data_IF_780706883752
#
_entry.id   IF_780706883752
#
_cell.length_a   1.000
_cell.length_b   1.000
_cell.length_c   1.000
_cell.angle_alpha   90.00
_cell.angle_beta   90.00
_cell.angle_gamma   90.00
#
_symmetry.space_group_name_H-M   'P 1'
#
loop_
_entity.id
_entity.type
_entity.pdbx_description
1 polymer ?
#
# COMPACT_ATOMS: atom_id res chain seq x y z
N UNK A 1 4.12 0.61 16.01
CA UNK A 1 4.21 1.88 15.29
C UNK A 1 3.57 3.07 15.32
N UNK A 2 4.28 4.30 15.33
CA UNK A 2 3.69 5.20 14.83
C UNK A 2 3.15 6.21 13.87
N UNK A 3 3.14 5.52 12.51
CA UNK A 3 3.25 6.08 11.23
C UNK A 3 1.61 6.31 11.10
N UNK A 4 1.17 7.25 10.73
CA UNK A 4 -0.31 7.28 10.42
C UNK A 4 -0.67 6.46 9.34
N UNK A 5 0.20 6.39 8.38
CA UNK A 5 -0.19 5.60 7.25
C UNK A 5 0.02 4.14 7.45
N UNK A 6 0.91 3.14 8.43
CA UNK A 6 0.89 2.12 9.23
C UNK A 6 -0.58 1.94 9.89
N UNK A 7 -1.45 2.68 10.12
CA UNK A 7 -2.47 2.94 10.80
C UNK A 7 -3.96 3.18 9.95
N UNK A 8 -4.03 3.61 8.79
CA UNK A 8 -4.53 4.00 7.87
C UNK A 8 -4.87 2.12 6.91
N UNK A 9 -3.33 1.80 6.59
CA UNK A 9 -3.47 0.51 6.03
C UNK A 9 -3.46 -0.58 6.80
N UNK A 10 -3.23 -0.79 8.35
CA UNK A 10 -4.52 -1.45 9.19
C UNK A 10 -5.77 -1.77 9.03
N UNK A 11 -6.52 -0.75 8.49
CA UNK A 11 -8.28 -0.38 8.39
C UNK A 11 -8.37 -0.41 6.93
N UNK A 12 -7.59 -0.36 6.08
CA UNK A 12 -8.19 -0.59 4.51
C UNK A 12 -8.72 -2.05 4.02
N UNK A 13 -9.90 -1.78 3.94
CA UNK A 13 -10.10 -3.59 3.24
C UNK A 13 -9.33 -4.15 2.06
N UNK A 14 -8.56 -5.54 2.18
CA UNK A 14 -8.28 -6.17 1.02
C UNK A 14 -8.95 -6.08 -0.30
N UNK A 15 -8.21 -5.71 -1.19
CA UNK A 15 -9.23 -5.19 -2.32
C UNK A 15 -9.16 -4.16 -3.10
N UNK A 16 -8.87 -3.31 -1.67
CA UNK A 16 -9.24 -2.09 -2.58
C UNK A 16 -8.32 -1.26 -3.45
N UNK A 17 -9.05 -0.65 -4.25
CA UNK A 17 -7.81 -0.21 -5.46
C UNK A 17 -7.47 1.07 -5.11
N UNK A 18 -5.84 1.05 -5.38
CA UNK A 18 -5.02 1.85 -4.98
C UNK A 18 -4.91 3.20 -6.36
N UNK A 19 -5.02 4.49 -6.25
CA UNK A 19 -4.37 5.07 -7.87
C UNK A 19 -3.38 5.82 -7.36
N UNK A 20 -2.95 5.93 -6.17
CA UNK A 20 -1.10 6.34 -6.95
C UNK A 20 -0.46 6.05 -5.36
N UNK A 21 0.81 5.56 -5.53
CA UNK A 21 1.71 5.12 -4.31
C UNK A 21 3.17 5.77 -4.74
N UNK A 22 3.23 6.71 -3.08
CA UNK A 22 4.85 7.26 -3.39
C UNK A 22 5.56 6.53 -2.43
N UNK A 23 6.92 6.28 -2.74
CA UNK A 23 7.96 5.50 -2.16
C UNK A 23 9.30 6.70 -2.46
N UNK A 24 10.03 6.73 -1.15
CA UNK A 24 11.16 7.65 -1.06
C UNK A 24 11.26 9.00 -1.90
N UNK A 25 9.73 9.21 -2.64
CA UNK A 25 10.02 10.06 -3.42
C UNK A 25 9.67 10.08 -4.87
N UNK A 26 9.39 8.93 -5.03
CA UNK A 26 9.55 8.45 -6.21
C UNK A 26 7.70 7.87 -6.55
N UNK A 27 7.20 8.04 -7.99
CA UNK A 27 5.98 7.08 -7.69
C UNK A 27 6.40 5.99 -8.20
N UNK A 28 5.69 4.51 -7.38
CA UNK A 28 5.62 3.08 -7.60
C UNK A 28 4.54 2.94 -8.55
N UNK A 29 5.10 3.09 -10.18
CA UNK A 29 3.69 2.90 -10.75
C UNK A 29 3.58 1.38 -10.83
N UNK A 30 2.40 1.23 -11.23
CA UNK A 30 1.91 -0.98 -11.43
C UNK A 30 1.52 -1.00 -10.14
N UNK A 31 1.16 -0.34 -8.92
CA UNK A 31 0.47 -0.95 -7.92
C UNK A 31 -1.09 -0.83 -8.39
N UNK A 32 -2.07 -1.73 -7.92
CA UNK A 32 -3.51 -1.63 -8.41
C UNK A 32 -3.92 -2.20 -7.44
N UNK A 33 -3.95 -3.17 -6.33
CA UNK A 33 -4.84 -3.57 -5.69
C UNK A 33 -3.97 -3.62 -4.16
N UNK A 34 -4.68 -2.97 -2.94
CA UNK A 34 -4.12 -3.20 -1.63
C UNK A 34 -4.43 -4.95 -1.76
N UNK A 35 -3.88 -5.34 -1.13
CA UNK A 35 -3.84 -6.95 -0.52
C UNK A 35 -4.23 -7.50 1.10
N UNK A 36 -3.22 -6.80 1.58
CA UNK A 36 -2.98 -6.83 3.14
C UNK A 36 -1.91 -5.85 3.58
N UNK A 37 -2.14 -5.68 5.21
CA UNK A 37 -1.30 -4.71 5.53
C UNK A 37 -0.24 -5.47 7.02
N UNK A 38 0.32 -6.24 7.03
CA UNK A 38 1.23 -7.26 8.48
C UNK A 38 1.75 -6.19 8.97
N UNK A 39 0.92 -5.76 10.53
CA UNK A 39 1.47 -4.98 11.54
C UNK A 39 2.97 -6.07 12.08
N UNK A 40 2.87 -7.15 11.99
CA UNK A 40 4.48 -8.26 12.42
C UNK A 40 5.55 -7.48 12.05
N UNK A 41 5.60 -7.38 10.84
CA UNK A 41 6.31 -6.85 9.95
C UNK A 41 6.41 -5.63 9.72
N UNK A 42 5.65 -5.03 9.30
CA UNK A 42 5.34 -3.34 8.79
C UNK A 42 5.37 -4.07 7.10
N UNK A 43 5.35 -4.48 7.16
CA UNK A 43 5.07 -4.68 5.59
C UNK A 43 3.58 -4.77 4.89
N UNK A 44 3.54 -3.71 3.44
CA UNK A 44 2.08 -3.58 2.84
C UNK A 44 2.28 -4.66 1.85
N UNK A 45 1.51 -5.63 1.19
CA UNK A 45 1.42 -5.95 0.25
C UNK A 45 0.15 -5.74 -0.86
N UNK A 46 0.36 -5.56 -2.11
CA UNK A 46 0.10 -5.32 -3.11
C UNK A 46 0.07 -6.35 -4.61
N UNK A 47 -1.07 -5.88 -5.15
CA UNK A 47 -0.55 -6.11 -6.77
C UNK A 47 -0.89 -5.49 -7.78
N UNK A 48 -0.82 -6.23 -8.81
CA UNK A 48 -0.77 -5.23 -10.22
C UNK A 48 -1.70 -5.98 -10.51
N UNK A 49 -2.43 -5.73 -12.17
CA UNK A 49 -3.29 -6.17 -13.31
C UNK A 49 -2.66 -7.47 -13.66
N UNK A 50 -1.43 -7.66 -13.92
CA UNK A 50 -0.52 -8.62 -14.09
C UNK A 50 -0.57 -10.13 -12.79
N UNK A 51 -1.43 -9.87 -11.83
CA UNK A 51 -1.30 -10.22 -10.68
C UNK A 51 0.03 -10.91 -10.16
N UNK A 52 1.06 -9.99 -10.36
CA UNK A 52 2.55 -9.89 -9.78
C UNK A 52 2.29 -8.83 -8.23
N UNK A 53 3.17 -9.90 -7.18
CA UNK A 53 2.85 -9.04 -5.86
C UNK A 53 4.18 -7.72 -5.72
N UNK A 54 4.03 -7.10 -5.01
CA UNK A 54 4.36 -5.84 -5.10
C UNK A 54 4.70 -6.03 -3.23
N UNK A 55 5.90 -5.78 -2.43
CA UNK A 55 5.80 -5.46 -1.20
C UNK A 55 6.50 -4.29 -0.53
N UNK A 56 5.40 -3.24 0.08
CA UNK A 56 6.65 -1.94 0.44
C UNK A 56 6.68 -2.02 1.81
N UNK A 57 7.73 -1.46 2.57
CA UNK A 57 8.01 -1.26 3.66
C UNK A 57 6.89 0.11 4.06
N UNK A 58 6.03 -0.11 5.08
CA UNK A 58 4.99 0.51 5.41
C UNK A 58 5.76 2.20 5.86
N UNK A 59 6.76 1.84 6.57
CA UNK A 59 7.03 2.90 6.98
C UNK A 59 8.32 3.87 6.13
N UNK A 60 7.93 3.52 4.81
CA UNK A 60 8.56 3.86 3.75
C UNK A 60 8.15 4.52 2.72
N UNK A 61 6.67 4.25 2.76
CA UNK A 61 5.64 4.79 1.81
C UNK A 61 5.41 6.50 2.06
N UNK A 62 5.58 7.39 1.38
CA UNK A 62 5.32 8.61 1.90
C UNK A 62 3.69 9.17 1.09
N UNK A 63 3.51 8.73 0.48
CA UNK A 63 1.82 8.64 -0.16
C UNK A 63 1.05 7.65 -0.51
N UNK A 64 -0.19 7.24 0.13
CA UNK A 64 -1.25 5.89 -0.92
C UNK A 64 -2.43 6.91 -1.21
N UNK A 65 -3.10 6.98 -2.36
CA UNK A 65 -4.42 7.34 -2.55
C UNK A 65 -4.83 6.03 -2.98
N UNK A 66 -5.90 5.76 -2.60
CA UNK A 66 -7.07 4.67 -2.75
C UNK A 66 -8.33 5.06 -4.02
N UNK A 67 -8.82 4.46 -4.42
CA UNK A 67 -9.97 4.88 -4.95
C UNK A 67 -11.24 4.22 -4.23
N UNK A 68 -12.17 5.47 -4.19
CA UNK A 68 -12.97 5.45 -2.75
C UNK A 68 -14.28 5.46 -4.56
N UNK A 69 -15.62 4.25 -3.74
CA UNK A 69 -16.64 4.38 -4.82
C UNK A 69 -18.07 4.56 -3.65
#
# INVERSE_FOLDING_TARGET
MNNPLCKLLEQVPEGTRVKELMMNGEDVSGVETFVEYDSVTGLAIFKNDSNSTFVAVAERIDMIEFITE
#
